data_IF_157815194827
#
_entry.id   IF_157815194827
#
_cell.length_a   1.000
_cell.length_b   1.000
_cell.length_c   1.000
_cell.angle_alpha   90.00
_cell.angle_beta   90.00
_cell.angle_gamma   90.00
#
_symmetry.space_group_name_H-M   'P 1'
#
loop_
_entity.id
_entity.type
_entity.pdbx_description
1 polymer ?
#
# COMPACT_ATOMS: atom_id res chain seq x y z
N UNK A 1 7.91 7.97 -15.34
CA UNK A 1 6.60 7.42 -14.89
C UNK A 1 6.88 6.82 -13.21
N UNK A 2 6.55 8.02 -12.15
CA UNK A 2 6.74 7.79 -11.06
C UNK A 2 6.05 7.41 -10.71
N UNK A 3 6.50 6.32 -9.43
CA UNK A 3 5.83 5.59 -8.39
C UNK A 3 5.55 6.64 -7.09
N UNK A 4 4.13 6.69 -6.21
CA UNK A 4 4.12 7.84 -5.55
C UNK A 4 5.10 7.02 -4.59
N UNK A 5 5.51 8.02 -3.56
CA UNK A 5 6.44 7.89 -2.36
C UNK A 5 5.36 7.37 -1.55
N UNK A 6 6.03 6.92 -0.09
CA UNK A 6 5.25 6.38 0.47
C UNK A 6 4.23 7.27 1.41
N UNK A 7 4.67 8.25 1.60
CA UNK A 7 3.52 9.26 2.17
C UNK A 7 2.39 9.10 1.43
N UNK A 8 2.46 9.41 -0.06
CA UNK A 8 1.88 9.43 -0.22
C UNK A 8 0.66 7.87 -0.86
N UNK A 9 1.44 6.88 -0.50
CA UNK A 9 0.71 5.51 -0.44
C UNK A 9 0.21 5.88 0.88
N UNK A 10 0.11 6.35 1.84
CA UNK A 10 -0.22 6.57 3.11
C UNK A 10 -1.48 7.33 3.35
N UNK A 11 -0.97 8.41 2.68
CA UNK A 11 -2.47 9.28 2.18
C UNK A 11 -3.54 8.66 1.50
N UNK A 12 -3.16 7.83 0.52
CA UNK A 12 -4.35 7.22 -0.34
C UNK A 12 -4.88 6.16 0.76
N UNK A 13 -3.88 5.45 1.61
CA UNK A 13 -4.57 4.43 2.46
C UNK A 13 -5.47 5.21 3.20
N UNK A 14 -5.54 6.49 3.71
CA UNK A 14 -5.76 6.94 5.40
C UNK A 14 -7.27 7.71 4.67
N UNK A 15 -7.21 7.75 3.28
CA UNK A 15 -8.55 8.43 2.65
C UNK A 15 -9.41 7.16 1.97
N UNK A 16 -9.30 5.82 2.12
CA UNK A 16 -10.10 4.75 2.18
C UNK A 16 -10.67 4.17 3.48
N UNK A 17 -9.18 3.62 4.19
CA UNK A 17 -9.88 3.57 5.58
C UNK A 17 -10.25 4.13 6.64
N UNK A 18 -10.45 6.01 6.24
CA UNK A 18 -10.93 6.69 7.09
C UNK A 18 -10.18 7.11 8.37
N UNK A 19 -8.88 6.28 8.43
CA UNK A 19 -7.86 6.45 9.49
C UNK A 19 -7.30 8.23 8.98
N UNK A 20 -7.09 8.85 10.38
CA UNK A 20 -6.03 10.01 10.45
C UNK A 20 -5.25 10.16 10.00
N UNK A 21 -4.40 9.45 10.17
CA UNK A 21 -2.51 8.96 10.10
C UNK A 21 -2.68 7.80 10.00
N UNK A 22 -1.86 7.55 9.12
CA UNK A 22 -1.23 6.06 8.83
C UNK A 22 0.06 6.48 8.67
N UNK A 23 0.60 5.61 9.55
CA UNK A 23 2.54 5.28 9.97
C UNK A 23 2.65 4.48 8.95
N UNK A 24 3.88 4.71 8.33
CA UNK A 24 4.53 4.12 6.83
C UNK A 24 5.39 3.03 7.69
N UNK A 25 5.52 3.28 9.00
CA UNK A 25 6.68 2.05 9.30
C UNK A 25 5.78 1.40 10.90
N UNK A 26 4.82 1.91 10.91
CA UNK A 26 4.18 0.33 11.60
C UNK A 26 3.26 -0.33 10.84
N UNK A 27 3.86 -1.66 11.69
CA UNK A 27 3.05 -2.67 11.07
C UNK A 27 1.20 -2.59 10.56
N UNK A 28 1.40 -2.95 9.42
CA UNK A 28 0.10 -2.72 9.00
C UNK A 28 -1.26 -3.59 9.79
N UNK A 29 -0.93 -4.75 10.18
CA UNK A 29 -2.13 -5.45 10.94
C UNK A 29 -2.10 -4.94 12.43
N UNK A 30 -1.18 -3.46 12.53
CA UNK A 30 -1.52 -3.40 14.00
C UNK A 30 -2.17 -1.35 13.82
N UNK A 31 -2.51 -1.22 12.44
CA UNK A 31 -3.28 0.07 12.33
C UNK A 31 -4.52 -0.25 12.65
N UNK A 32 -5.50 -0.42 13.79
CA UNK A 32 -6.33 -0.21 14.43
C UNK A 32 -8.40 0.22 13.64
N UNK A 33 -7.27 0.97 12.41
CA UNK A 33 -8.28 2.20 11.58
C UNK A 33 -8.16 1.23 10.09
N UNK A 34 -7.14 0.70 9.96
CA UNK A 34 -7.03 -0.41 8.39
C UNK A 34 -7.36 -1.39 8.65
N UNK A 35 -8.74 -2.06 7.87
CA UNK A 35 -8.80 -3.76 8.16
C UNK A 35 -8.86 -3.96 6.70
N UNK A 36 -8.65 -5.45 6.24
CA UNK A 36 -8.30 -6.06 5.10
C UNK A 36 -9.26 -5.43 3.67
N UNK A 37 -10.34 -5.01 4.17
CA UNK A 37 -11.06 -4.48 2.63
C UNK A 37 -10.67 -3.42 2.27
N UNK A 38 -10.07 -2.39 3.06
CA UNK A 38 -9.65 -1.04 2.86
C UNK A 38 -8.45 -1.29 2.26
N UNK A 39 -7.76 -2.09 2.78
CA UNK A 39 -6.14 -2.59 1.65
C UNK A 39 -6.49 -2.80 0.53
N UNK A 40 -7.63 -3.87 0.21
CA UNK A 40 -8.05 -4.06 -1.09
C UNK A 40 -8.83 -2.96 -1.59
N UNK A 41 -9.99 -2.25 -1.61
CA UNK A 41 -9.65 -0.87 -1.82
C UNK A 41 -9.01 -0.04 -2.33
N UNK A 42 -8.07 0.46 -1.25
CA UNK A 42 -6.95 0.95 -1.66
C UNK A 42 -5.73 0.36 -3.01
N UNK A 43 -5.75 -0.76 -2.70
CA UNK A 43 -5.18 -1.87 -4.09
C UNK A 43 -5.95 -1.53 -5.24
N UNK A 44 -7.11 -1.80 -5.43
CA UNK A 44 -8.00 -1.17 -6.98
C UNK A 44 -7.61 -0.18 -6.69
N UNK A 45 -7.73 0.89 -6.29
CA UNK A 45 -7.69 2.38 -6.57
C UNK A 45 -5.86 3.00 -7.18
N UNK A 46 -5.04 2.06 -6.43
CA UNK A 46 -3.79 2.06 -7.07
C UNK A 46 -3.74 1.54 -8.23
N UNK A 47 -3.98 0.07 -8.76
CA UNK A 47 -4.06 -0.34 -10.27
C UNK A 47 -4.69 0.59 -11.10
N UNK A 48 -6.09 1.23 -10.65
CA UNK A 48 -6.86 2.18 -11.81
C UNK A 48 -6.07 3.24 -12.03
N UNK A 49 -5.25 3.80 -11.37
CA UNK A 49 -4.05 5.27 -11.22
C UNK A 49 -2.73 4.82 -11.92
N UNK A 50 -2.70 3.57 -11.58
CA UNK A 50 -1.22 3.02 -12.07
C UNK A 50 -1.65 1.66 -13.08
N UNK A 51 -2.32 1.81 -13.72
CA UNK A 51 -2.72 0.62 -14.72
C UNK A 51 -1.51 -0.20 -15.68
N UNK A 52 -0.18 0.71 -15.58
CA UNK A 52 0.97 -0.16 -15.95
C UNK A 52 2.02 -1.16 -14.87
N UNK A 53 1.64 -1.04 -13.36
CA UNK A 53 2.17 -1.32 -12.71
C UNK A 53 1.55 -2.57 -12.01
N UNK A 54 2.03 -3.95 -12.09
CA UNK A 54 1.67 -4.58 -12.12
C UNK A 54 1.41 -5.50 -10.64
N UNK A 55 0.64 -4.34 -9.68
CA UNK A 55 0.34 -4.45 -8.45
C UNK A 55 -0.93 -5.73 -8.85
N UNK A 56 -0.68 -6.38 -7.54
CA UNK A 56 -2.02 -7.02 -7.18
C UNK A 56 -1.91 -7.67 -5.53
N UNK A 57 -3.18 -8.68 -5.08
CA UNK A 57 -2.90 -9.12 -3.74
C UNK A 57 -1.68 -9.74 -3.49
N UNK A 58 -0.68 -10.49 -4.17
CA UNK A 58 0.60 -10.83 -3.70
C UNK A 58 1.24 -9.80 -3.03
N UNK A 59 0.90 -8.78 -3.17
CA UNK A 59 1.64 -7.82 -2.29
C UNK A 59 0.84 -8.09 -0.46
N UNK A 60 0.21 -8.41 -0.52
CA UNK A 60 -0.40 -8.70 0.74
C UNK A 60 -0.57 -10.50 1.43
N UNK A 61 0.25 -11.33 0.59
CA UNK A 61 0.10 -12.98 0.93
C UNK A 61 0.51 -13.07 2.16
N UNK A 62 1.64 -12.29 2.52
CA UNK A 62 3.04 -12.75 3.74
C UNK A 62 2.24 -11.59 4.61
N UNK A 63 1.37 -10.66 4.82
CA UNK A 63 1.77 -9.86 5.93
C UNK A 63 1.72 -10.18 7.22
N UNK A 64 2.83 -9.97 7.71
CA UNK A 64 2.58 -10.63 9.00
C UNK A 64 2.78 -8.95 9.77
N UNK A 65 3.11 -9.17 11.61
CA UNK A 65 3.23 -7.69 12.70
C UNK A 65 4.44 -7.23 12.14
N UNK A 66 5.22 -7.58 10.99
CA UNK A 66 6.14 -6.77 10.59
C UNK A 66 6.25 -5.70 9.39
N UNK A 67 4.95 -6.23 8.92
CA UNK A 67 5.06 -5.65 7.20
C UNK A 67 4.51 -4.13 7.13
N UNK A 68 5.29 -3.44 7.12
CA UNK A 68 4.22 -1.84 7.01
C UNK A 68 4.40 -1.26 5.81
N UNK A 69 3.97 -0.35 5.81
CA UNK A 69 3.57 0.39 4.49
C UNK A 69 4.57 0.50 3.36
N UNK A 70 5.76 1.15 3.81
CA UNK A 70 7.41 1.17 3.29
C UNK A 70 7.41 -0.14 3.03
N UNK A 71 7.43 -1.51 3.29
CA UNK A 71 7.69 -2.54 3.08
C UNK A 71 6.60 -2.91 1.58
N UNK A 72 5.37 -2.84 1.67
CA UNK A 72 4.34 -2.80 0.78
C UNK A 72 5.34 -1.94 -0.62
N UNK A 73 5.99 -0.80 -0.50
CA UNK A 73 6.25 0.52 -1.01
C UNK A 73 7.56 -0.41 -2.11
N UNK A 74 8.62 -0.90 -1.39
CA UNK A 74 9.81 -1.44 -1.78
C UNK A 74 8.85 -2.66 -2.55
N UNK A 75 8.21 -3.16 -2.55
CA UNK A 75 7.72 -4.66 -3.27
C UNK A 75 6.89 -4.07 -4.31
N UNK A 76 6.31 -2.61 -4.13
CA UNK A 76 5.95 -2.28 -5.42
C UNK A 76 7.12 -1.31 -6.66
N UNK A 77 8.08 -0.79 -5.78
CA UNK A 77 9.25 -0.40 -6.89
C UNK A 77 10.04 -1.64 -7.55
N UNK A 78 9.90 -2.59 -6.52
CA UNK A 78 10.61 -4.14 -7.41
C UNK A 78 9.68 -4.29 -8.41
N UNK A 79 8.38 -4.42 -8.38
CA UNK A 79 7.62 -4.27 -9.67
C UNK A 79 7.75 -3.30 -10.95
N UNK A 80 8.59 -2.38 -10.38
CA UNK A 80 8.57 -1.30 -12.00
C UNK A 80 9.99 -1.91 -12.76
N UNK A 81 9.99 -2.35 -13.93
CA UNK A 81 11.12 -2.64 -14.72
C UNK A 81 11.83 -1.28 -14.73
N UNK A 82 12.90 -1.19 -13.89
CA UNK A 82 14.39 -0.39 -14.03
C UNK A 82 14.49 -0.16 -15.62
N UNK A 83 13.61 0.85 -16.42
CA UNK A 83 14.11 1.14 -17.27
C UNK A 83 15.74 1.68 -17.58
#
# INVERSE_FOLDING_TARGET
>A
MELPNVEELATQLAAVSGAENVDVDAPLLQLADVDSLDLMEWLYGFQNKYPHIPADESLFKDIDDTTTLRAVHERLMALVPAN
#
